data_IF_011887070947
#
_entry.id   IF_011887070947
#
_cell.length_a   1.000
_cell.length_b   1.000
_cell.length_c   1.000
_cell.angle_alpha   90.00
_cell.angle_beta   90.00
_cell.angle_gamma   90.00
#
_symmetry.space_group_name_H-M   'P 1'
#
loop_
_entity.id
_entity.type
_entity.pdbx_description
1 polymer ?
#
# COMPACT_ATOMS: atom_id res chain seq x y z
N UNK A 1 36.15 5.60 18.95
CA UNK A 1 35.66 5.35 18.03
C UNK A 1 34.35 6.02 17.34
N UNK A 2 34.07 5.96 16.17
CA UNK A 2 33.12 6.93 15.57
C UNK A 2 31.80 5.83 15.31
N UNK A 3 30.95 5.98 16.11
CA UNK A 3 29.78 5.23 15.83
C UNK A 3 29.00 5.36 14.22
N UNK A 4 29.46 4.19 14.00
CA UNK A 4 28.56 4.12 12.25
C UNK A 4 27.11 4.67 12.58
N UNK A 5 26.56 5.81 12.04
CA UNK A 5 25.22 6.15 12.08
C UNK A 5 25.29 5.00 10.96
N UNK A 6 23.43 4.71 11.42
CA UNK A 6 22.92 3.35 10.18
C UNK A 6 22.64 4.32 9.27
N UNK A 7 22.52 3.68 7.94
CA UNK A 7 22.25 4.42 6.53
C UNK A 7 21.18 4.39 6.66
N UNK A 8 20.61 5.90 5.98
CA UNK A 8 18.82 5.83 5.23
C UNK A 8 18.78 4.59 4.70
N UNK A 9 17.24 4.13 5.01
CA UNK A 9 16.67 3.11 3.95
C UNK A 9 16.89 3.49 2.40
N UNK A 10 17.76 2.74 1.94
CA UNK A 10 17.15 3.14 0.01
C UNK A 10 16.20 2.77 -0.14
N UNK A 11 15.86 2.91 -1.35
CA UNK A 11 14.60 2.62 -1.67
C UNK A 11 14.56 0.80 -2.44
N UNK A 12 15.41 0.86 -2.37
CA UNK A 12 15.85 -1.04 -2.86
C UNK A 12 15.45 -1.29 -1.51
N UNK A 13 16.02 -1.49 -0.44
CA UNK A 13 15.82 -1.78 1.33
C UNK A 13 14.62 -1.65 1.61
N UNK A 14 13.56 -0.86 1.28
CA UNK A 14 12.11 -0.19 1.97
C UNK A 14 11.65 -1.13 0.94
N UNK A 15 11.85 -1.75 -0.57
CA UNK A 15 10.81 -2.56 -1.40
C UNK A 15 11.52 -4.04 -1.23
N UNK A 16 12.45 -4.50 -0.05
CA UNK A 16 12.63 -5.61 0.98
C UNK A 16 11.87 -5.78 1.98
N UNK A 17 11.72 -4.51 2.51
CA UNK A 17 11.23 -4.86 3.62
C UNK A 17 9.38 -4.36 3.58
N UNK A 18 8.82 -3.99 2.60
CA UNK A 18 7.71 -4.10 2.16
C UNK A 18 7.39 -5.71 1.70
N UNK A 19 7.88 -6.59 0.93
CA UNK A 19 7.71 -7.31 0.70
C UNK A 19 8.23 -8.67 1.49
N UNK A 20 8.73 -8.65 2.05
CA UNK A 20 9.38 -9.59 3.56
C UNK A 20 7.61 -9.05 4.76
N UNK A 21 7.27 -7.93 4.61
CA UNK A 21 5.77 -7.60 5.25
C UNK A 21 4.70 -8.92 4.68
N UNK A 22 4.73 -8.36 3.80
CA UNK A 22 3.92 -8.91 2.65
C UNK A 22 4.11 -10.59 3.05
N UNK A 23 5.13 -11.18 2.73
CA UNK A 23 5.61 -12.05 2.75
C UNK A 23 5.30 -13.39 4.43
N UNK A 24 5.35 -12.15 4.96
CA UNK A 24 5.01 -12.56 6.46
C UNK A 24 3.62 -13.10 6.67
N UNK A 25 2.99 -12.18 6.28
CA UNK A 25 1.08 -12.29 6.90
C UNK A 25 0.74 -13.91 6.22
N UNK A 26 -0.20 -13.97 7.47
CA UNK A 26 -1.07 -14.97 7.10
C UNK A 26 -1.87 -15.60 5.85
N UNK A 27 -2.76 -16.25 5.42
CA UNK A 27 -3.68 -16.14 4.70
C UNK A 27 -4.78 -16.18 5.02
N UNK A 28 -6.18 -15.33 4.38
CA UNK A 28 -6.12 -15.18 2.77
C UNK A 28 -5.50 -13.70 3.16
N UNK A 29 -4.46 -12.96 3.54
CA UNK A 29 -4.03 -11.29 3.43
C UNK A 29 -2.89 -11.78 2.79
N UNK A 30 -2.25 -12.68 2.68
CA UNK A 30 -0.94 -12.66 1.53
C UNK A 30 -1.30 -12.96 0.31
N UNK A 31 -2.28 -13.79 0.41
CA UNK A 31 -2.70 -13.44 -1.20
C UNK A 31 -2.96 -12.12 -1.74
N UNK A 32 -3.98 -11.82 -0.75
CA UNK A 32 -4.54 -10.15 -1.19
C UNK A 32 -3.14 -9.20 -1.57
N UNK A 33 -2.78 -9.34 -0.53
CA UNK A 33 -1.70 -8.37 -0.55
C UNK A 33 -0.44 -8.66 -1.41
N UNK A 34 -0.14 -9.51 -1.92
CA UNK A 34 0.39 -10.24 -3.29
C UNK A 34 -0.05 -9.44 -4.68
N UNK A 35 -1.37 -9.95 -4.83
CA UNK A 35 -2.54 -8.96 -5.65
C UNK A 35 -2.04 -8.35 -6.25
N UNK A 36 -2.63 -6.99 -5.22
CA UNK A 36 -3.06 -6.10 -4.89
C UNK A 36 -1.12 -5.15 -5.08
N UNK A 37 0.00 -5.63 -4.50
CA UNK A 37 1.17 -4.74 -4.68
C UNK A 37 1.10 -5.30 -6.66
N UNK A 38 1.21 -6.27 -7.31
CA UNK A 38 1.15 -6.09 -8.53
C UNK A 38 0.26 -5.16 -9.23
N UNK A 39 -1.06 -4.99 -9.04
CA UNK A 39 -2.06 -4.32 -9.33
C UNK A 39 -1.62 -2.84 -9.35
N UNK A 40 -1.17 -2.23 -7.77
CA UNK A 40 -1.01 -1.35 -7.58
C UNK A 40 0.30 -0.82 -8.75
N UNK A 41 1.73 -1.48 -8.97
CA UNK A 41 2.65 -1.21 -9.54
C UNK A 41 2.12 -1.58 -10.70
N UNK A 42 1.72 -2.14 -11.62
CA UNK A 42 0.96 -2.03 -12.71
C UNK A 42 -0.09 -0.96 -12.93
N UNK A 43 -0.72 -0.01 -11.88
CA UNK A 43 -1.67 1.30 -12.44
C UNK A 43 -0.57 2.78 -12.50
N UNK A 44 -0.19 1.98 -11.05
CA UNK A 44 0.96 3.48 -11.06
C UNK A 44 2.34 3.34 -10.66
N UNK A 45 2.75 3.02 -12.09
CA UNK A 45 4.87 2.83 -11.68
C UNK A 45 5.77 3.61 -10.83
N UNK A 46 4.91 5.10 -11.10
CA UNK A 46 5.76 6.09 -9.80
C UNK A 46 5.84 5.73 -8.68
N UNK A 47 4.53 4.90 -8.88
CA UNK A 47 4.92 4.71 -6.87
C UNK A 47 6.35 3.73 -6.29
N UNK A 48 6.65 3.76 -5.39
CA UNK A 48 7.81 3.05 -4.96
C UNK A 48 7.04 2.26 -3.64
N UNK A 49 7.22 1.05 -3.57
CA UNK A 49 6.98 0.05 -1.99
C UNK A 49 7.81 0.58 -1.05
N UNK A 50 7.26 0.36 -0.07
CA UNK A 50 7.94 0.57 1.31
C UNK A 50 7.00 0.44 2.17
N UNK A 51 7.05 0.01 3.58
CA UNK A 51 6.57 -0.08 4.92
C UNK A 51 6.30 1.44 5.42
N UNK A 52 5.24 1.33 6.11
CA UNK A 52 4.91 2.67 6.66
C UNK A 52 3.79 1.93 7.64
N UNK A 53 4.23 2.47 9.50
CA UNK A 53 3.73 1.81 10.20
C UNK A 53 3.78 -0.13 10.26
N UNK A 54 4.34 -0.33 9.93
CA UNK A 54 4.56 -1.97 9.97
C UNK A 54 3.83 -2.44 8.44
N UNK A 55 3.24 -1.44 7.81
CA UNK A 55 1.86 -1.84 6.76
C UNK A 55 3.16 -1.59 5.53
N UNK A 56 2.74 -2.47 4.31
CA UNK A 56 2.64 -2.53 2.83
C UNK A 56 2.30 -0.73 2.81
N UNK A 57 3.09 -0.37 2.22
CA UNK A 57 2.61 1.38 2.18
C UNK A 57 3.35 1.26 -0.02
N UNK A 58 3.07 2.63 -0.14
CA UNK A 58 3.44 2.93 -1.63
C UNK A 58 3.83 4.38 -2.00
N UNK A 59 4.90 4.65 -2.19
CA UNK A 59 4.84 6.13 -1.87
C UNK A 59 5.48 6.89 -2.88
N UNK A 60 5.34 8.26 -3.67
CA UNK A 60 5.30 8.61 -4.47
C UNK A 60 6.12 10.27 -3.97
N UNK A 61 8.05 10.50 -4.65
CA UNK A 61 8.40 11.56 -3.98
C UNK A 61 8.94 11.89 -2.75
N UNK A 62 8.79 10.43 -1.66
CA UNK A 62 8.98 10.00 -0.65
C UNK A 62 7.77 9.83 0.41
N UNK A 63 6.61 10.58 -0.22
CA UNK A 63 5.72 10.64 0.77
C UNK A 63 4.21 9.30 0.41
N UNK A 64 4.07 9.14 1.46
CA UNK A 64 2.84 8.04 1.54
C UNK A 64 1.68 8.08 0.42
N UNK A 65 1.42 7.87 -0.53
CA UNK A 65 0.27 7.64 -0.97
C UNK A 65 -1.07 6.74 -0.54
N UNK A 66 -0.90 5.58 -0.47
CA UNK A 66 -1.75 4.37 -0.17
C UNK A 66 -1.34 3.23 0.10
N UNK A 67 -1.66 2.83 0.93
CA UNK A 67 -1.01 1.37 2.55
C UNK A 67 -1.93 0.90 2.05
N UNK A 68 -1.83 -0.38 2.66
CA UNK A 68 -2.74 -2.33 3.19
C UNK A 68 -2.37 -2.44 4.33
N UNK A 69 -3.64 -2.29 4.95
CA UNK A 69 -3.93 -2.85 6.21
C UNK A 69 -4.41 -4.40 6.29
N UNK A 70 -3.66 -5.25 6.70
CA UNK A 70 -4.07 -6.75 7.23
C UNK A 70 -5.51 -6.87 7.74
N UNK A 71 -6.20 -7.74 7.57
CA UNK A 71 -7.77 -7.87 8.71
C UNK A 71 -6.96 -8.73 9.85
N UNK A 72 -6.16 -9.80 9.45
CA UNK A 72 -5.71 -10.22 10.88
C UNK A 72 -4.83 -9.65 11.74
N UNK A 73 -4.22 -8.30 11.51
CA UNK A 73 -2.98 -7.89 12.14
C UNK A 73 -3.87 -7.08 13.38
N UNK A 74 -4.97 -6.11 12.63
CA UNK A 74 -5.79 -5.68 13.12
C UNK A 74 -7.38 -6.08 13.89
N UNK A 75 -7.00 -7.73 13.87
CA UNK A 75 -8.25 -8.02 14.13
C UNK A 75 -9.89 -7.78 13.53
N UNK A 76 -9.84 -7.57 11.71
CA UNK A 76 -10.98 -6.82 11.97
C UNK A 76 -11.32 -8.05 10.63
N UNK A 77 -12.67 -7.66 10.59
CA UNK A 77 -13.34 -8.69 9.62
C UNK A 77 -13.05 -8.55 7.97
N UNK A 78 -12.33 -7.92 7.46
CA UNK A 78 -12.06 -7.16 6.72
C UNK A 78 -10.37 -6.53 6.23
N UNK A 79 -9.95 -6.56 5.29
CA UNK A 79 -8.58 -5.62 5.35
C UNK A 79 -8.95 -4.49 4.90
N UNK A 80 -7.91 -3.54 4.98
CA UNK A 80 -8.30 -2.48 4.38
C UNK A 80 -7.21 -1.58 3.61
N UNK A 81 -7.75 -0.84 2.40
CA UNK A 81 -7.19 -0.52 1.67
C UNK A 81 -6.78 1.20 1.60
N UNK A 82 -5.80 2.30 2.41
CA UNK A 82 -6.27 3.38 2.71
C UNK A 82 -5.19 4.22 1.65
N UNK A 83 -5.84 5.41 2.01
CA UNK A 83 -5.01 6.71 0.72
C UNK A 83 -4.94 7.38 2.41
N UNK A 84 -3.83 8.07 1.79
CA UNK A 84 -3.32 9.50 3.12
C UNK A 84 -3.74 10.83 1.99
N UNK A 85 -3.22 11.67 2.91
CA UNK A 85 -3.56 13.27 2.38
C UNK A 85 -2.58 13.67 1.22
N UNK A 86 -1.91 12.72 0.83
CA UNK A 86 -1.04 12.94 -0.28
C UNK A 86 -1.33 12.39 -1.71
N UNK A 87 -2.88 11.53 -1.57
CA UNK A 87 -3.76 11.09 -2.50
C UNK A 87 -4.31 12.27 -3.03
N UNK A 88 -4.39 11.94 -4.71
CA UNK A 88 -4.99 12.92 -5.46
C UNK A 88 -6.37 12.32 -5.74
N UNK A 89 -7.67 12.07 -4.64
CA UNK A 89 -8.66 11.65 -4.89
C UNK A 89 -9.66 12.74 -4.64
N UNK A 90 -9.76 13.96 -4.66
CA UNK A 90 -10.26 15.20 -4.02
C UNK A 90 -11.55 15.09 -5.25
N UNK A 91 -12.99 15.13 -4.45
CA UNK A 91 -13.84 14.95 -5.16
C UNK A 91 -14.69 16.07 -4.28
N UNK A 92 -15.18 17.26 -4.73
CA UNK A 92 -15.68 18.03 -4.27
C UNK A 92 -15.52 18.18 -2.72
N UNK A 93 -15.91 18.63 -1.43
CA UNK A 93 -15.86 18.88 -0.56
C UNK A 93 -16.16 17.07 0.59
N UNK A 94 -16.17 16.22 -0.05
CA UNK A 94 -16.52 15.26 0.47
C UNK A 94 -15.90 14.16 -0.49
N UNK A 95 -15.25 12.97 0.01
CA UNK A 95 -15.12 11.69 -0.80
C UNK A 95 -14.10 10.69 0.03
N UNK A 96 -14.26 9.37 -0.06
CA UNK A 96 -13.59 8.35 0.65
C UNK A 96 -11.75 8.11 0.75
N UNK A 97 -11.26 7.83 1.50
CA UNK A 97 -10.13 7.29 1.74
C UNK A 97 -9.52 6.56 2.22
N UNK A 98 -10.72 5.62 2.38
CA UNK A 98 -10.29 4.41 2.95
C UNK A 98 -11.54 3.31 2.55
N UNK A 99 -11.17 1.84 2.33
CA UNK A 99 -12.23 1.12 1.57
C UNK A 99 -11.70 -0.12 2.23
N UNK A 100 -12.72 -0.95 2.42
CA UNK A 100 -12.51 -2.19 2.99
C UNK A 100 -12.87 -3.22 1.81
N UNK A 101 -11.92 -4.12 2.27
CA UNK A 101 -11.43 -5.07 0.86
C UNK A 101 -11.68 -6.67 1.53
N UNK A 102 -12.68 -7.52 1.47
CA UNK A 102 -13.05 -8.75 1.72
C UNK A 102 -12.31 -9.85 0.65
N UNK A 103 -12.45 -9.15 -0.77
CA UNK A 103 -11.92 -10.38 -2.00
C UNK A 103 -11.53 -9.22 -3.24
N UNK A 104 -10.46 -9.48 -4.20
CA UNK A 104 -9.78 -9.20 -4.88
C UNK A 104 -10.38 -9.66 -6.64
N UNK A 105 -11.91 -9.42 -6.72
CA UNK A 105 -12.20 -10.08 -7.77
C UNK A 105 -11.44 -9.38 -9.45
N UNK A 106 -12.15 -9.42 -10.54
CA UNK A 106 -11.81 -8.94 -11.27
C UNK A 106 -12.57 -7.07 -11.13
N UNK A 107 -13.58 -6.92 -10.85
CA UNK A 107 -13.85 -5.88 -10.93
C UNK A 107 -13.58 -5.10 -9.90
N UNK A 108 -13.28 -5.12 -8.31
CA UNK A 108 -12.46 -4.91 -7.36
C UNK A 108 -10.95 -4.57 -7.94
N UNK A 109 -10.40 -5.47 -8.32
CA UNK A 109 -9.24 -4.71 -9.53
C UNK A 109 -9.20 -4.08 -10.04
N UNK A 110 -10.25 -3.47 -11.15
CA UNK A 110 -10.24 -2.33 -12.07
C UNK A 110 -10.59 -1.00 -11.54
N UNK A 111 -11.49 -1.29 -10.21
CA UNK A 111 -12.18 -0.25 -9.61
C UNK A 111 -10.78 0.10 -8.86
N UNK A 112 -10.24 -0.28 -8.10
CA UNK A 112 -8.71 -0.37 -7.44
C UNK A 112 -7.60 0.24 -8.56
N UNK A 113 -7.41 -0.37 -9.42
CA UNK A 113 -6.50 0.16 -10.51
C UNK A 113 -6.88 1.43 -10.51
N UNK A 114 -8.09 2.13 -11.09
CA UNK A 114 -8.43 3.35 -11.14
C UNK A 114 -8.28 4.37 -10.26
N UNK A 115 -8.67 3.89 -9.16
CA UNK A 115 -8.42 4.62 -7.67
C UNK A 115 -6.95 5.10 -7.68
N UNK A 116 -6.01 4.28 -7.51
CA UNK A 116 -4.38 4.07 -7.39
C UNK A 116 -3.63 4.85 -8.43
N UNK A 117 -4.51 4.95 -9.98
CA UNK A 117 -3.64 5.92 -11.11
C UNK A 117 -4.18 7.04 -10.73
N UNK A 118 -5.14 7.96 -10.38
CA UNK A 118 -5.98 8.86 -9.91
C UNK A 118 -5.21 9.13 -8.45
N UNK A 119 -5.26 8.34 -7.75
CA UNK A 119 -4.35 9.24 -6.08
C UNK A 119 -3.19 9.40 -6.64
N UNK A 120 -2.18 8.67 -7.74
CA UNK A 120 -0.61 9.19 -7.85
C UNK A 120 -0.45 9.71 -9.41
N UNK A 121 -1.82 10.59 -9.57
CA UNK A 121 -1.59 11.36 -10.48
C UNK A 121 -1.03 12.48 -10.02
#
# INVERSE_FOLDING_TARGET
MAEKKPAKPTQKSQKSASRAKIAAMPEPDRAMATRLHALIMASAPALSPRTWYGMPAYARDGEVVCFFQSAQKFKTRYATLGFSDKANLDEGDLWPTAFALKELTAAEEARIGALVKKAAS
#
